data_IF_877056236945
#
_entry.id   IF_877056236945
#
_cell.length_a   1.000
_cell.length_b   1.000
_cell.length_c   1.000
_cell.angle_alpha   90.00
_cell.angle_beta   90.00
_cell.angle_gamma   90.00
#
_symmetry.space_group_name_H-M   'P 1'
#
loop_
_entity.id
_entity.type
_entity.pdbx_description
1 polymer ?
#
# COMPACT_ATOMS: atom_id res chain seq x y z
N UNK A 1 13.47 -21.19 13.74
CA UNK A 1 12.04 -21.65 13.68
C UNK A 1 11.52 -21.09 12.54
N UNK A 2 10.99 -21.07 11.18
CA UNK A 2 10.14 -20.69 10.59
C UNK A 2 8.59 -21.39 11.03
N UNK A 3 7.78 -20.38 11.62
CA UNK A 3 6.63 -20.72 11.81
C UNK A 3 5.66 -20.52 10.68
N UNK A 4 4.94 -21.10 10.29
CA UNK A 4 4.07 -21.65 8.86
C UNK A 4 2.71 -20.60 9.71
N UNK A 5 2.66 -19.61 9.44
CA UNK A 5 1.27 -19.09 9.37
C UNK A 5 0.08 -19.93 8.80
N UNK A 6 -0.11 -20.86 9.26
CA UNK A 6 -1.56 -21.54 8.40
C UNK A 6 -2.57 -20.90 8.34
N UNK A 7 -2.98 -20.33 6.82
CA UNK A 7 -4.12 -19.79 6.53
C UNK A 7 -4.96 -20.33 7.34
N UNK A 8 -5.53 -19.48 8.67
CA UNK A 8 -6.74 -19.41 9.32
C UNK A 8 -8.35 -19.21 8.32
N UNK A 9 -9.21 -20.29 7.59
CA UNK A 9 -10.14 -20.04 6.99
C UNK A 9 -11.39 -19.50 8.07
N UNK A 10 -11.44 -18.19 6.98
CA UNK A 10 -12.76 -17.25 8.35
C UNK A 10 -11.95 -16.09 8.85
N UNK A 11 -10.73 -15.49 8.29
CA UNK A 11 -10.39 -14.01 8.65
C UNK A 11 -11.19 -13.12 8.38
N UNK A 12 -11.87 -12.08 9.49
CA UNK A 12 -12.82 -11.39 8.85
C UNK A 12 -11.70 -10.28 8.18
N UNK A 13 -12.90 -10.10 6.77
CA UNK A 13 -11.84 -8.77 6.09
C UNK A 13 -11.68 -7.56 7.33
N UNK A 14 -10.56 -6.91 6.94
CA UNK A 14 -10.25 -5.72 8.11
C UNK A 14 -10.86 -4.96 8.16
N UNK A 15 -11.14 -3.63 9.22
CA UNK A 15 -12.17 -2.77 9.27
C UNK A 15 -11.62 -2.02 8.44
N UNK A 16 -12.41 -1.01 8.57
CA UNK A 16 -11.96 0.35 7.32
C UNK A 16 -11.17 1.33 7.89
N UNK A 17 -11.46 1.06 9.47
CA UNK A 17 -10.42 1.96 10.30
C UNK A 17 -8.89 1.21 10.38
N UNK A 18 -8.70 0.02 10.06
CA UNK A 18 -7.53 -0.33 9.83
C UNK A 18 -7.12 -0.44 8.99
N UNK A 19 -8.04 -0.35 7.63
CA UNK A 19 -7.53 -0.82 6.87
C UNK A 19 -6.60 1.24 5.79
N UNK A 20 -7.37 2.02 6.48
CA UNK A 20 -6.35 3.15 6.39
C UNK A 20 -5.53 3.49 7.20
N UNK A 21 -5.43 2.70 8.51
CA UNK A 21 -3.81 2.68 9.32
C UNK A 21 -2.70 2.09 8.47
N UNK A 22 -3.14 0.91 7.73
CA UNK A 22 -2.21 0.03 6.78
C UNK A 22 -2.14 1.30 6.02
N UNK A 23 -2.18 1.56 4.96
CA UNK A 23 -2.56 2.83 4.14
C UNK A 23 -1.41 3.39 4.25
N UNK A 24 -1.85 4.53 5.41
CA UNK A 24 -0.83 5.59 5.60
C UNK A 24 0.73 5.14 6.48
N UNK A 25 0.61 4.02 6.82
CA UNK A 25 2.17 3.37 7.20
C UNK A 25 3.20 3.12 6.41
N UNK A 26 2.61 2.41 5.04
CA UNK A 26 3.30 1.93 4.01
C UNK A 26 3.36 3.35 3.24
N UNK A 27 2.54 4.01 3.13
CA UNK A 27 3.01 5.57 2.19
C UNK A 27 3.89 6.21 2.81
N UNK A 28 3.85 6.32 4.36
CA UNK A 28 5.03 6.78 5.57
C UNK A 28 6.03 6.34 5.13
N UNK A 29 6.12 4.91 5.21
CA UNK A 29 7.64 4.55 5.21
C UNK A 29 8.04 4.45 3.62
N UNK A 30 7.44 4.31 2.39
CA UNK A 30 7.24 4.97 0.99
C UNK A 30 8.19 6.39 0.85
N UNK A 31 7.61 7.24 1.27
CA UNK A 31 8.35 8.57 1.57
C UNK A 31 9.12 9.02 2.44
N UNK A 32 9.78 7.88 3.36
CA UNK A 32 10.99 8.23 3.98
C UNK A 32 11.83 7.35 3.05
N UNK A 33 11.59 6.31 2.17
CA UNK A 33 12.63 5.94 1.36
C UNK A 33 13.11 6.81 0.10
N UNK A 34 11.92 7.55 -0.22
CA UNK A 34 11.87 8.25 -1.04
C UNK A 34 12.89 9.49 -0.87
N UNK A 35 13.14 9.76 0.53
CA UNK A 35 13.67 10.86 0.86
C UNK A 35 12.95 12.52 1.01
N UNK A 36 11.75 12.24 0.75
CA UNK A 36 11.11 13.21 0.06
C UNK A 36 9.85 14.07 1.54
N UNK A 37 10.23 15.19 1.21
CA UNK A 37 9.39 15.98 1.88
C UNK A 37 7.75 16.61 1.42
N UNK A 38 6.41 15.22 1.84
CA UNK A 38 5.17 16.13 1.31
C UNK A 38 4.20 16.52 2.21
N UNK A 39 3.86 17.85 1.65
CA UNK A 39 2.55 18.85 2.37
C UNK A 39 1.68 17.86 2.89
N UNK A 40 1.52 17.94 4.55
CA UNK A 40 0.74 16.99 5.36
C UNK A 40 -0.63 16.84 4.10
N UNK A 41 -1.46 17.70 3.67
CA UNK A 41 -2.46 17.73 2.68
C UNK A 41 -2.10 16.99 1.35
N UNK A 42 -1.32 16.77 0.72
CA UNK A 42 -0.40 16.39 -0.64
C UNK A 42 -0.49 15.01 0.08
N UNK A 43 0.14 14.44 0.80
CA UNK A 43 0.50 13.15 1.63
C UNK A 43 -0.78 12.31 1.88
N UNK A 44 -1.82 13.39 2.89
CA UNK A 44 -3.45 13.02 3.45
C UNK A 44 -4.24 12.38 1.97
N UNK A 45 -4.11 12.90 0.51
CA UNK A 45 -4.45 12.92 -0.32
C UNK A 45 -4.19 11.60 -1.50
N UNK A 46 -2.79 11.49 -1.07
CA UNK A 46 -2.58 10.23 -1.53
C UNK A 46 -3.28 8.84 -0.72
N UNK A 47 -2.88 9.19 0.35
CA UNK A 47 -3.60 8.18 1.42
C UNK A 47 -5.01 7.81 1.59
N UNK A 48 -6.00 8.65 0.84
CA UNK A 48 -7.29 8.40 0.52
C UNK A 48 -7.40 7.78 -0.88
N UNK A 49 -6.32 8.18 -1.67
CA UNK A 49 -6.29 7.68 -3.49
C UNK A 49 -6.13 6.37 -3.12
N UNK A 50 -5.17 5.96 -2.30
CA UNK A 50 -4.60 4.68 -2.15
C UNK A 50 -5.74 3.81 -1.22
N UNK A 51 -6.06 4.34 -0.19
CA UNK A 51 -7.38 3.68 0.52
C UNK A 51 -8.90 3.58 -0.23
N UNK A 52 -9.51 4.09 -1.05
CA UNK A 52 -10.20 4.03 -2.36
C UNK A 52 -9.64 3.06 -3.29
N UNK A 53 -8.72 2.84 -3.55
CA UNK A 53 -8.05 1.53 -4.00
C UNK A 53 -8.30 0.10 -3.80
N UNK A 54 -8.12 0.40 -2.26
CA UNK A 54 -7.49 -0.88 -1.73
C UNK A 54 -9.43 -1.33 -1.33
N UNK A 55 -10.06 -0.56 -1.23
CA UNK A 55 -11.37 -0.79 -0.53
C UNK A 55 -12.22 -1.40 -1.62
N UNK A 56 -12.25 -0.70 -2.54
CA UNK A 56 -12.36 -1.24 -4.26
C UNK A 56 -11.95 -2.52 -4.39
N UNK A 57 -10.79 -3.47 -3.91
CA UNK A 57 -10.88 -4.26 -4.34
C UNK A 57 -10.34 -5.00 -2.98
N UNK A 58 -11.22 -4.89 -2.21
CA UNK A 58 -10.59 -5.49 -0.96
C UNK A 58 -11.07 -7.34 -0.75
N UNK A 59 -11.86 -7.66 -1.48
CA UNK A 59 -11.77 -8.93 -1.32
C UNK A 59 -10.81 -9.95 -1.97
N UNK A 60 -10.89 -8.96 -3.15
CA UNK A 60 -9.15 -10.00 -3.73
C UNK A 60 -8.11 -9.72 -3.38
N UNK A 61 -7.46 -8.22 -2.60
CA UNK A 61 -6.38 -8.07 -1.37
C UNK A 61 -6.28 -8.72 -0.01
N UNK A 62 -7.29 -8.70 0.30
CA UNK A 62 -8.04 -9.91 1.15
C UNK A 62 -7.56 -11.56 0.93
N UNK A 63 -8.01 -11.95 -0.15
CA UNK A 63 -7.24 -13.03 -0.54
C UNK A 63 -6.43 -13.53 -0.71
N UNK A 64 -5.73 -12.46 -1.29
CA UNK A 64 -3.90 -12.42 -1.66
C UNK A 64 -3.11 -11.90 -0.45
N UNK A 65 -3.23 -11.41 0.41
CA UNK A 65 -2.72 -10.94 1.82
C UNK A 65 -1.44 -11.97 2.09
N UNK A 66 -1.15 -12.47 1.65
CA UNK A 66 0.23 -13.13 2.03
C UNK A 66 0.98 -13.41 0.96
N UNK A 67 0.72 -12.72 -0.06
CA UNK A 67 1.18 -13.39 -1.45
C UNK A 67 1.74 -11.37 -1.59
N UNK A 68 2.88 -10.68 -1.29
CA UNK A 68 3.57 -9.63 -1.04
C UNK A 68 4.10 -9.75 -2.10
N UNK A 69 4.94 -10.32 -3.51
CA UNK A 69 5.03 -9.77 -4.77
C UNK A 69 4.06 -9.46 -5.77
N UNK A 70 2.36 -10.30 -5.32
CA UNK A 70 1.40 -9.92 -5.94
C UNK A 70 0.80 -8.71 -5.67
N UNK A 71 0.72 -8.62 -4.88
CA UNK A 71 0.08 -7.11 -4.22
C UNK A 71 0.83 -6.13 -4.40
N UNK A 72 2.17 -5.77 -4.53
CA UNK A 72 3.53 -5.29 -5.10
C UNK A 72 3.12 -4.48 -6.23
N UNK A 73 2.49 -5.97 -7.64
CA UNK A 73 2.61 -5.66 -8.50
C UNK A 73 0.93 -5.02 -9.05
N UNK A 74 0.09 -5.23 -8.05
CA UNK A 74 -0.97 -5.05 -8.11
C UNK A 74 -1.37 -3.49 -7.84
N UNK A 75 -0.13 -3.13 -6.77
CA UNK A 75 -0.01 -1.46 -6.11
C UNK A 75 0.48 -0.43 -7.11
N UNK A 76 1.39 -1.35 -7.94
CA UNK A 76 2.42 -0.74 -9.53
C UNK A 76 1.59 -0.45 -10.64
N UNK A 77 0.82 -1.42 -10.92
CA UNK A 77 -0.38 -1.12 -11.63
C UNK A 77 -1.20 -0.34 -11.83
N UNK A 78 -1.94 -0.38 -10.18
CA UNK A 78 -3.22 0.49 -10.48
C UNK A 78 -3.12 1.64 -9.13
N UNK A 79 -2.21 2.10 -8.29
CA UNK A 79 -1.82 2.84 -7.75
C UNK A 79 -0.84 3.80 -8.09
N UNK A 80 0.23 3.38 -8.20
CA UNK A 80 1.31 3.92 -8.97
C UNK A 80 1.64 5.13 -9.48
N UNK A 81 1.02 5.20 -10.79
CA UNK A 81 1.15 6.05 -11.52
C UNK A 81 -0.12 7.50 -11.17
N UNK A 82 -1.01 7.50 -10.58
CA UNK A 82 -2.01 8.57 -10.22
C UNK A 82 -1.40 8.92 -8.94
N UNK A 83 -0.71 8.02 -8.49
CA UNK A 83 0.01 8.69 -6.89
C UNK A 83 1.67 9.07 -7.05
N UNK A 84 2.28 8.84 -8.17
CA UNK A 84 3.20 9.52 -8.80
C UNK A 84 3.21 10.96 -9.60
N UNK A 85 1.71 11.41 -10.28
CA UNK A 85 1.68 12.31 -10.77
C UNK A 85 0.76 13.28 -9.42
N UNK A 86 0.34 13.07 -8.49
CA UNK A 86 -0.27 13.62 -7.10
C UNK A 86 0.74 14.02 -6.61
N UNK A 87 2.24 13.51 -5.93
CA UNK A 87 3.19 13.55 -5.65
C UNK A 87 4.65 14.47 -6.18
N UNK A 88 3.96 14.37 -7.69
CA UNK A 88 5.11 15.08 -8.81
C UNK A 88 6.46 14.03 -8.85
N UNK A 89 6.36 12.78 -8.26
CA UNK A 89 7.35 12.07 -8.42
C UNK A 89 7.66 10.75 -9.76
N UNK A 90 9.02 10.44 -10.18
CA UNK A 90 8.98 9.75 -11.06
C UNK A 90 8.36 7.95 -10.33
N UNK A 91 7.22 7.69 -11.20
CA UNK A 91 6.99 6.17 -11.46
C UNK A 91 7.47 5.25 -10.97
N UNK A 92 8.94 5.39 -11.78
CA UNK A 92 9.82 4.24 -11.74
C UNK A 92 10.21 4.49 -9.52
N UNK A 93 10.78 5.36 -9.62
CA UNK A 93 11.49 5.53 -8.61
C UNK A 93 10.12 5.11 -7.32
N UNK A 94 9.37 5.60 -7.32
CA UNK A 94 8.04 5.88 -6.17
C UNK A 94 7.51 3.82 -6.07
N UNK A 95 7.37 3.46 -7.23
CA UNK A 95 7.13 1.64 -7.19
C UNK A 95 8.49 1.16 -6.68
N UNK A 96 9.87 1.75 -6.79
CA UNK A 96 11.08 0.80 -6.14
C UNK A 96 11.03 1.29 -4.39
N UNK A 97 10.32 2.17 -4.45
CA UNK A 97 10.10 2.73 -3.29
C UNK A 97 9.51 2.07 -1.83
N UNK A 98 8.01 2.23 -2.57
CA UNK A 98 6.87 1.46 -1.97
C UNK A 98 7.20 0.03 -1.75
N UNK A 99 8.33 -0.87 -2.80
CA UNK A 99 8.46 -2.47 -2.96
C UNK A 99 9.41 -2.63 -1.36
N UNK A 100 10.67 -1.45 -1.86
CA UNK A 100 11.17 -1.72 -0.15
C UNK A 100 10.56 -1.43 0.91
N UNK A 101 9.69 -0.32 1.19
CA UNK A 101 8.78 -0.19 2.38
C UNK A 101 7.85 -1.51 2.04
N UNK A 102 7.33 -2.25 1.48
CA UNK A 102 5.86 -2.75 2.04
C UNK A 102 6.46 -4.57 2.71
N UNK A 103 5.63 -4.35 3.61
CA UNK A 103 5.26 -5.68 4.54
C UNK A 103 6.76 -5.69 5.37
N UNK A 104 7.23 -4.75 5.72
CA UNK A 104 8.05 -4.67 7.17
C UNK A 104 9.56 -3.90 6.57
#
# INVERSE_FOLDING_TARGET
MHSPHAKRPGSKPPSPRGIRRACSKELYRTTKRLKLYLPPETLKQGEELYYRKVIGNLIWIHENYSNKKLLCDWWEKDVCGELAELWQVPERQLASAFRDAFGG
#
